data_IF_262272097806
#
_entry.id   IF_262272097806
#
_cell.length_a   1.000
_cell.length_b   1.000
_cell.length_c   1.000
_cell.angle_alpha   90.00
_cell.angle_beta   90.00
_cell.angle_gamma   90.00
#
_symmetry.space_group_name_H-M   'P 1'
#
loop_
_entity.id
_entity.type
_entity.pdbx_description
1 polymer ?
#
# COMPACT_ATOMS: atom_id res chain seq x y z
N UNK A 1 -28.52 20.88 -7.43
CA UNK A 1 -27.01 20.45 -6.94
C UNK A 1 -26.97 20.08 -5.51
N UNK A 2 -25.81 18.77 -5.37
CA UNK A 2 -25.98 18.57 -3.95
C UNK A 2 -25.15 19.40 -3.35
N UNK A 3 -25.26 19.73 -2.04
CA UNK A 3 -24.65 20.95 -1.28
C UNK A 3 -23.42 19.85 -0.18
N UNK A 4 -22.20 19.90 -0.82
CA UNK A 4 -20.92 19.34 -0.81
C UNK A 4 -20.21 19.53 0.98
N UNK A 5 -21.29 20.73 1.04
CA UNK A 5 -20.97 21.28 2.28
C UNK A 5 -21.61 21.27 4.06
N UNK A 6 -22.94 20.63 3.47
CA UNK A 6 -24.12 20.11 4.46
C UNK A 6 -23.73 19.47 5.23
N UNK A 7 -22.92 19.02 6.93
CA UNK A 7 -22.80 18.36 7.63
C UNK A 7 -23.61 17.12 7.25
N UNK A 8 -24.88 17.06 7.43
CA UNK A 8 -25.36 16.00 6.67
C UNK A 8 -25.26 14.82 5.69
N UNK A 9 -24.73 15.73 4.76
CA UNK A 9 -24.24 15.00 3.65
C UNK A 9 -22.82 14.19 4.05
N UNK A 10 -21.63 15.02 4.36
CA UNK A 10 -20.39 14.83 5.17
C UNK A 10 -20.26 13.57 5.71
N UNK A 11 -21.24 13.34 6.75
CA UNK A 11 -21.52 12.20 7.70
C UNK A 11 -22.36 11.51 6.91
N UNK A 12 -23.19 10.97 6.16
CA UNK A 12 -23.74 10.23 5.39
C UNK A 12 -22.19 9.80 4.44
N UNK A 13 -22.09 10.34 3.86
CA UNK A 13 -20.26 9.75 2.47
C UNK A 13 -19.26 9.33 3.78
N UNK A 14 -19.50 9.80 4.84
CA UNK A 14 -18.21 9.31 5.80
C UNK A 14 -18.62 8.15 6.29
N UNK A 15 -19.84 7.83 6.52
CA UNK A 15 -20.83 6.22 6.71
C UNK A 15 -20.79 5.64 5.85
N UNK A 16 -20.69 5.81 4.59
CA UNK A 16 -20.85 5.37 2.93
C UNK A 16 -19.32 4.61 3.03
N UNK A 17 -17.92 5.25 3.16
CA UNK A 17 -17.13 5.14 3.10
C UNK A 17 -16.39 4.27 3.95
N UNK A 18 -16.84 3.88 5.32
CA UNK A 18 -16.19 3.00 6.44
C UNK A 18 -16.64 1.62 6.06
N UNK A 19 -18.20 2.01 5.87
CA UNK A 19 -18.86 0.26 5.49
C UNK A 19 -17.99 0.15 3.67
N UNK A 20 -17.73 1.11 2.88
CA UNK A 20 -17.32 0.23 1.83
C UNK A 20 -15.41 -0.69 2.35
N UNK A 21 -15.09 0.50 3.37
CA UNK A 21 -14.03 0.35 3.72
C UNK A 21 -13.91 -1.29 4.18
N UNK A 22 -14.77 -1.55 5.15
CA UNK A 22 -14.81 -2.62 5.93
C UNK A 22 -14.85 -4.14 4.81
N UNK A 23 -15.95 -3.96 3.90
CA UNK A 23 -15.54 -4.83 2.81
C UNK A 23 -14.57 -5.25 1.74
N UNK A 24 -14.05 -4.00 1.94
CA UNK A 24 -12.71 -4.14 1.13
C UNK A 24 -11.76 -5.11 2.35
N UNK A 25 -11.56 -4.52 3.53
CA UNK A 25 -10.49 -5.34 4.63
C UNK A 25 -11.47 -6.59 4.49
N UNK A 26 -12.31 -6.90 4.78
CA UNK A 26 -12.66 -8.43 4.98
C UNK A 26 -12.48 -9.14 3.67
N UNK A 27 -12.41 -8.78 2.64
CA UNK A 27 -12.16 -9.29 1.07
C UNK A 27 -10.62 -9.66 1.36
N UNK A 28 -9.86 -8.91 2.14
CA UNK A 28 -8.22 -8.49 1.88
C UNK A 28 -8.13 -9.61 2.98
N UNK A 29 -8.47 -9.65 4.06
CA UNK A 29 -8.30 -10.87 5.50
C UNK A 29 -8.37 -12.11 4.88
N UNK A 30 -9.77 -12.46 3.99
CA UNK A 30 -10.05 -13.81 3.54
C UNK A 30 -9.07 -13.84 2.28
N UNK A 31 -8.93 -13.54 1.60
CA UNK A 31 -7.62 -13.56 0.90
C UNK A 31 -6.22 -14.28 1.35
N UNK A 32 -6.02 -13.47 2.45
CA UNK A 32 -4.93 -14.01 2.93
C UNK A 32 -5.14 -15.07 4.09
N UNK A 33 -5.84 -15.46 5.09
CA UNK A 33 -6.72 -16.46 5.37
C UNK A 33 -5.98 -18.06 4.77
N UNK A 34 -7.12 -17.77 3.28
CA UNK A 34 -7.05 -18.53 2.03
C UNK A 34 -5.61 -19.15 1.61
N UNK A 35 -4.35 -17.96 2.05
CA UNK A 35 -3.23 -18.09 1.34
C UNK A 35 -2.44 -18.63 2.45
N UNK A 36 -2.39 -18.41 3.84
CA UNK A 36 -1.54 -18.59 4.89
C UNK A 36 -0.84 -20.02 4.52
N UNK A 37 -1.81 -20.82 4.43
CA UNK A 37 -0.77 -22.28 4.45
C UNK A 37 0.17 -21.97 3.12
N UNK A 38 0.03 -21.49 2.57
CA UNK A 38 0.85 -21.19 1.54
C UNK A 38 1.97 -21.06 1.87
N UNK A 39 2.38 -19.60 2.87
CA UNK A 39 2.97 -19.09 3.33
C UNK A 39 4.08 -19.62 4.66
N UNK A 40 3.15 -20.32 5.47
CA UNK A 40 3.56 -20.82 6.91
C UNK A 40 4.16 -22.13 6.32
N UNK A 41 3.84 -23.01 4.87
CA UNK A 41 4.82 -24.36 4.74
C UNK A 41 6.49 -23.41 4.04
N UNK A 42 6.23 -22.43 3.73
CA UNK A 42 7.73 -21.60 3.76
C UNK A 42 8.40 -21.19 4.50
N UNK A 43 7.80 -20.59 5.77
CA UNK A 43 8.66 -20.39 7.07
C UNK A 43 8.83 -21.56 7.71
N UNK A 44 8.03 -23.20 7.50
CA UNK A 44 8.54 -24.39 8.08
C UNK A 44 9.26 -24.79 7.34
N UNK A 45 10.17 -24.10 6.65
CA UNK A 45 11.99 -24.17 6.12
C UNK A 45 11.15 -26.02 5.02
N UNK A 46 10.03 -26.21 4.11
CA UNK A 46 9.72 -27.30 3.61
C UNK A 46 10.41 -27.01 1.96
N UNK A 47 10.87 -26.05 1.82
CA UNK A 47 11.12 -25.49 0.21
C UNK A 47 12.48 -24.68 0.44
N UNK A 48 13.00 -23.99 -0.37
CA UNK A 48 14.29 -23.52 -0.70
C UNK A 48 14.15 -22.03 -0.15
N UNK A 49 14.96 -21.65 0.68
CA UNK A 49 15.00 -20.48 0.79
C UNK A 49 15.44 -18.94 -0.28
N UNK A 50 14.44 -18.08 -0.61
CA UNK A 50 14.94 -17.00 -1.59
C UNK A 50 14.28 -15.70 -1.03
N UNK A 51 15.84 -14.87 -1.16
CA UNK A 51 15.58 -13.62 -0.63
C UNK A 51 14.46 -12.65 -1.16
N UNK A 52 13.61 -12.69 -2.39
CA UNK A 52 12.41 -11.80 -2.58
C UNK A 52 11.11 -12.63 -1.78
N UNK A 53 10.90 -13.76 -1.40
CA UNK A 53 10.21 -14.26 -0.82
C UNK A 53 9.77 -13.88 0.66
N UNK A 54 11.05 -13.08 0.71
CA UNK A 54 10.85 -12.43 2.77
C UNK A 54 10.13 -11.35 2.24
N UNK A 55 10.48 -10.35 1.72
CA UNK A 55 10.11 -9.29 0.60
C UNK A 55 8.31 -9.54 0.65
N UNK A 56 7.82 -10.59 0.39
CA UNK A 56 6.82 -11.24 0.24
C UNK A 56 6.06 -10.98 0.99
N UNK A 57 6.61 -11.72 2.23
CA UNK A 57 5.46 -12.27 3.28
C UNK A 57 5.55 -11.10 4.30
N UNK A 58 6.56 -10.10 4.78
CA UNK A 58 6.85 -8.82 5.53
C UNK A 58 5.71 -8.15 4.37
N UNK A 59 5.42 -7.78 2.73
CA UNK A 59 4.59 -7.20 2.43
C UNK A 59 3.29 -8.11 3.07
N UNK A 60 2.84 -8.76 2.95
CA UNK A 60 1.40 -9.05 3.46
C UNK A 60 1.80 -8.67 4.93
N UNK A 61 2.20 -9.16 5.66
CA UNK A 61 2.11 -9.09 7.03
C UNK A 61 1.94 -7.35 7.71
N UNK A 62 2.66 -6.53 6.84
CA UNK A 62 2.31 -5.26 7.02
C UNK A 62 1.18 -4.29 6.63
N UNK A 63 0.67 -5.45 5.35
CA UNK A 63 -0.97 -5.39 5.18
C UNK A 63 -1.58 -5.44 6.34
N UNK A 64 -1.98 -6.98 6.30
CA UNK A 64 -2.27 -6.55 8.19
C UNK A 64 -2.60 -6.27 8.93
N UNK A 65 -1.04 -5.59 9.45
CA UNK A 65 -1.18 -4.39 10.53
C UNK A 65 -2.04 -3.48 9.99
N UNK A 66 -1.96 -3.15 8.60
CA UNK A 66 -2.98 -2.03 8.38
C UNK A 66 -4.07 -2.09 8.12
N UNK A 67 -4.57 -3.21 7.77
CA UNK A 67 -6.15 -3.56 8.36
C UNK A 67 -6.54 -3.70 9.82
N UNK A 68 -5.95 -4.10 10.60
CA UNK A 68 -6.32 -4.51 12.30
C UNK A 68 -6.33 -2.73 12.64
N UNK A 69 -5.37 -1.80 12.51
CA UNK A 69 -4.91 -0.95 12.78
C UNK A 69 -6.49 0.23 12.40
N UNK A 70 -6.53 -0.02 11.13
CA UNK A 70 -7.49 0.54 10.42
C UNK A 70 -9.41 0.63 10.92
N UNK A 71 -9.18 -1.08 11.62
CA UNK A 71 -10.34 -1.74 11.76
C UNK A 71 -10.68 -1.02 13.70
N UNK A 72 -9.28 -0.99 13.88
CA UNK A 72 -9.13 -0.37 15.93
C UNK A 72 -9.92 1.06 15.82
N UNK A 73 -8.87 2.13 15.08
CA UNK A 73 -9.48 2.97 14.53
C UNK A 73 -10.89 3.46 14.24
N UNK A 74 -11.53 2.61 13.03
CA UNK A 74 -13.24 2.84 13.18
C UNK A 74 -14.12 1.96 14.10
N UNK A 75 -13.60 1.52 15.10
CA UNK A 75 -13.76 1.07 16.48
C UNK A 75 -13.89 2.03 17.46
N UNK A 76 -13.17 2.84 17.32
CA UNK A 76 -12.86 3.82 19.23
C UNK A 76 -13.89 4.63 19.16
N UNK A 77 -14.48 4.74 20.29
CA UNK A 77 -15.47 5.61 20.85
C UNK A 77 -15.43 6.49 22.17
N UNK A 78 -13.90 6.32 22.32
CA UNK A 78 -13.13 7.15 23.45
C UNK A 78 -11.63 7.71 22.61
N UNK A 79 -11.50 8.87 23.40
CA UNK A 79 -10.42 9.45 23.20
C UNK A 79 -9.01 8.87 23.15
N UNK A 80 -8.40 9.28 21.90
CA UNK A 80 -7.44 8.54 21.60
C UNK A 80 -6.26 9.34 21.24
N UNK A 81 -5.10 9.41 21.09
CA UNK A 81 -3.80 10.32 20.27
C UNK A 81 -4.14 9.59 18.82
N UNK A 82 -4.72 10.38 18.48
CA UNK A 82 -5.04 9.91 16.81
C UNK A 82 -3.66 10.26 15.88
N UNK A 83 -3.11 11.05 16.43
CA UNK A 83 -1.68 11.34 15.51
C UNK A 83 -0.96 10.13 15.54
N UNK A 84 -0.92 9.46 16.99
CA UNK A 84 -0.09 8.36 17.18
C UNK A 84 -0.67 6.73 16.41
N UNK A 85 -1.48 6.77 16.26
CA UNK A 85 -2.27 5.79 15.25
C UNK A 85 -2.27 5.84 13.98
N UNK A 86 -2.57 6.99 13.73
CA UNK A 86 -2.61 7.23 12.46
C UNK A 86 -0.99 7.52 11.74
N UNK A 87 0.16 7.63 12.38
CA UNK A 87 1.57 7.34 12.16
C UNK A 87 1.99 5.74 12.02
N UNK A 88 1.28 5.21 12.93
CA UNK A 88 1.60 3.69 12.76
C UNK A 88 0.60 3.12 11.68
N UNK A 89 -0.29 3.40 11.78
CA UNK A 89 -1.27 2.62 10.34
C UNK A 89 -0.28 3.53 9.29
N UNK A 90 0.05 4.52 9.26
CA UNK A 90 0.83 5.05 7.61
C UNK A 90 2.16 4.20 7.56
N UNK A 91 3.04 3.75 8.39
CA UNK A 91 4.10 2.74 8.90
C UNK A 91 3.61 2.13 8.46
N UNK A 92 2.66 0.90 8.34
CA UNK A 92 2.52 -0.27 8.08
C UNK A 92 2.08 -0.21 6.83
N UNK A 93 0.94 1.27 6.22
CA UNK A 93 0.68 1.15 4.52
C UNK A 93 2.56 1.43 3.90
N UNK A 94 2.79 2.14 4.31
CA UNK A 94 4.30 3.00 3.62
C UNK A 94 4.86 1.98 3.29
N UNK A 95 4.87 0.74 4.79
CA UNK A 95 5.99 -0.41 4.24
C UNK A 95 5.65 -1.38 3.37
N UNK A 96 4.10 -1.98 3.36
CA UNK A 96 3.87 -2.46 2.53
C UNK A 96 4.01 -2.45 0.72
N UNK A 97 3.80 -0.99 0.45
CA UNK A 97 3.77 -0.31 -0.71
C UNK A 97 5.18 -0.19 -1.24
N UNK A 98 6.59 -0.13 -0.23
CA UNK A 98 7.05 0.31 -0.24
C UNK A 98 8.03 -1.46 -0.39
N UNK A 99 7.76 -2.42 -0.27
CA UNK A 99 7.82 -4.00 -0.57
C UNK A 99 7.39 -4.44 -1.25
N UNK A 100 6.13 -3.90 -2.18
CA UNK A 100 5.24 -4.36 -2.97
C UNK A 100 6.21 -3.77 -4.42
N UNK A 101 6.37 -2.47 -4.33
CA UNK A 101 7.40 -1.66 -5.41
C UNK A 101 8.72 -2.48 -5.57
N UNK A 102 9.34 -2.82 -4.79
CA UNK A 102 10.71 -3.57 -4.74
C UNK A 102 10.61 -5.16 -5.34
N UNK A 103 9.45 -5.49 -5.04
CA UNK A 103 9.09 -7.05 -5.79
C UNK A 103 9.00 -6.95 -6.91
N UNK A 104 8.02 -5.75 -7.89
CA UNK A 104 8.20 -5.68 -8.53
C UNK A 104 9.32 -5.27 -9.39
N UNK A 105 10.32 -4.21 -9.26
CA UNK A 105 11.77 -3.67 -9.88
C UNK A 105 12.75 -5.34 -9.56
N UNK A 106 12.53 -6.16 -8.96
CA UNK A 106 13.44 -6.99 -8.57
C UNK A 106 13.09 -8.38 -9.92
N UNK A 107 11.78 -7.84 -9.95
CA UNK A 107 11.57 -8.86 -11.67
C UNK A 107 11.75 -8.24 -12.15
N UNK A 108 11.76 -7.02 -12.65
CA UNK A 108 12.37 -6.02 -13.48
C UNK A 108 13.46 -6.25 -14.09
N UNK A 109 14.83 -6.13 -12.81
CA UNK A 109 15.71 -6.56 -12.68
C UNK A 109 16.00 -7.67 -13.53
N UNK A 110 15.35 -9.14 -13.11
CA UNK A 110 15.81 -10.01 -13.60
C UNK A 110 15.32 -10.11 -15.28
N UNK A 111 14.16 -9.68 -15.71
CA UNK A 111 14.15 -9.90 -16.77
C UNK A 111 14.72 -8.45 -17.82
N UNK A 112 15.09 -7.73 -17.11
CA UNK A 112 15.80 -6.85 -17.99
C UNK A 112 17.55 -6.80 -17.87
N UNK A 113 17.94 -8.02 -17.34
CA UNK A 113 19.39 -8.11 -17.06
C UNK A 113 20.33 -7.41 -18.05
N UNK A 114 20.16 -7.65 -18.88
CA UNK A 114 21.24 -7.15 -19.91
C UNK A 114 21.23 -5.16 -20.64
N UNK A 115 20.23 -4.79 -19.96
CA UNK A 115 20.05 -3.57 -20.62
C UNK A 115 19.83 -2.66 -19.26
N UNK A 116 21.24 -2.06 -18.97
CA UNK A 116 21.52 -1.34 -17.72
C UNK A 116 20.53 0.15 -17.61
N UNK A 117 19.83 0.91 -18.66
CA UNK A 117 19.50 1.91 -19.21
C UNK A 117 17.93 1.41 -18.22
N UNK A 118 17.57 0.02 -18.59
CA UNK A 118 15.83 0.25 -18.15
C UNK A 118 15.95 -0.55 -16.69
N UNK A 119 17.32 -0.64 -15.80
CA UNK A 119 17.36 -1.48 -14.26
C UNK A 119 17.34 0.28 -14.06
N UNK A 120 18.40 0.91 -14.47
CA UNK A 120 18.66 2.14 -13.45
C UNK A 120 17.26 3.16 -13.56
N UNK A 121 16.39 2.80 -14.80
CA UNK A 121 15.09 3.84 -14.66
C UNK A 121 14.34 3.16 -13.61
N UNK A 122 13.78 1.79 -13.50
CA UNK A 122 13.32 1.17 -12.59
C UNK A 122 13.61 0.91 -10.83
N UNK A 123 15.10 1.32 -10.91
CA UNK A 123 15.39 1.34 -9.59
C UNK A 123 14.94 3.10 -9.32
N UNK A 124 15.57 4.32 -10.06
CA UNK A 124 15.20 4.99 -9.77
C UNK A 124 13.46 5.90 -9.41
N UNK A 125 12.75 4.97 -10.10
CA UNK A 125 11.29 5.09 -10.12
C UNK A 125 10.95 4.53 -8.59
N UNK A 126 11.39 3.34 -8.22
CA UNK A 126 11.06 2.77 -6.99
C UNK A 126 11.71 3.61 -5.64
N UNK A 127 13.19 4.20 -5.59
CA UNK A 127 13.64 5.30 -4.85
C UNK A 127 12.99 6.44 -4.68
N UNK A 128 12.28 7.38 -5.51
CA UNK A 128 11.49 8.24 -6.16
C UNK A 128 9.77 7.73 -5.08
N UNK A 129 9.23 6.66 -5.43
CA UNK A 129 8.35 5.99 -4.38
C UNK A 129 8.19 6.04 -3.03
N UNK A 130 9.13 5.51 -2.97
CA UNK A 130 10.05 5.43 -1.13
C UNK A 130 9.97 6.17 -0.76
N UNK A 131 10.91 7.22 -1.63
CA UNK A 131 10.84 9.04 -0.33
C UNK A 131 9.30 9.60 -0.57
N UNK A 132 8.84 9.51 -1.32
CA UNK A 132 7.58 10.16 -1.20
C UNK A 132 6.80 9.75 -0.16
N UNK A 133 6.33 8.81 -0.36
CA UNK A 133 6.16 8.03 0.67
C UNK A 133 6.48 8.34 2.04
N UNK A 134 7.81 7.97 2.54
CA UNK A 134 8.24 8.73 3.44
C UNK A 134 8.16 10.07 4.00
N UNK A 135 8.41 10.84 3.11
CA UNK A 135 7.63 12.19 3.44
C UNK A 135 6.21 12.48 4.16
N UNK A 136 5.45 11.88 3.16
CA UNK A 136 4.01 11.78 3.67
C UNK A 136 3.79 11.70 4.99
N UNK A 137 4.69 10.52 5.39
CA UNK A 137 4.39 10.14 6.77
C UNK A 137 4.36 11.30 7.94
N UNK A 138 5.71 12.46 7.30
CA UNK A 138 6.45 13.36 8.31
C UNK A 138 4.98 14.53 7.98
N UNK A 139 4.55 14.61 6.81
CA UNK A 139 3.62 15.79 6.65
C UNK A 139 2.01 15.79 6.94
N UNK A 140 1.48 14.46 7.46
CA UNK A 140 0.50 14.05 8.21
C UNK A 140 0.38 14.56 9.85
N UNK A 141 -1.01 14.67 9.77
CA UNK A 141 -0.98 15.30 10.84
C UNK A 141 -2.80 15.10 10.85
N UNK A 142 -3.36 14.44 12.34
CA UNK A 142 -4.46 14.24 12.38
C UNK A 142 -4.82 14.78 14.14
N UNK A 143 -6.24 15.31 14.36
CA UNK A 143 -6.60 15.67 15.35
C UNK A 143 -7.56 14.78 15.73
N UNK A 144 -8.22 14.67 17.29
CA UNK A 144 -9.12 14.59 17.61
C UNK A 144 -10.39 15.53 17.61
N UNK A 145 -11.49 15.29 16.94
CA UNK A 145 -12.89 15.85 17.04
C UNK A 145 -13.80 15.35 18.18
N UNK A 146 -14.17 16.15 19.13
CA UNK A 146 -15.34 15.40 19.74
C UNK A 146 -16.42 15.64 19.44
N UNK A 147 -17.16 16.69 18.52
CA UNK A 147 -18.21 16.57 17.69
C UNK A 147 -18.53 15.28 16.99
N UNK A 148 -17.46 14.81 16.20
CA UNK A 148 -17.90 13.62 15.40
C UNK A 148 -17.81 12.17 15.85
N UNK A 149 -16.55 12.16 17.74
CA UNK A 149 -16.33 11.32 18.35
C UNK A 149 -14.82 10.70 17.38
N UNK A 150 -14.45 11.20 16.74
CA UNK A 150 -13.38 10.63 15.33
C UNK A 150 -12.06 11.24 15.44
N UNK A 151 -11.10 10.69 14.71
CA UNK A 151 -10.01 11.51 14.08
C UNK A 151 -10.27 11.80 12.86
N UNK A 152 -10.05 13.41 12.63
CA UNK A 152 -9.91 14.09 11.43
C UNK A 152 -8.56 14.52 10.93
N UNK A 153 -8.65 14.25 9.76
CA UNK A 153 -6.96 14.98 8.87
C UNK A 153 -7.52 16.56 8.88
N UNK A 154 -6.60 17.12 9.19
CA UNK A 154 -6.34 18.67 9.33
C UNK A 154 -5.64 18.88 7.81
N UNK A 155 -5.07 17.95 7.02
CA UNK A 155 -4.15 17.91 5.63
C UNK A 155 -4.56 17.06 5.05
N UNK A 156 -5.83 17.18 4.15
CA UNK A 156 -6.20 16.08 2.92
C UNK A 156 -5.23 16.25 2.05
N UNK A 157 -5.00 17.42 1.33
CA UNK A 157 -4.07 17.47 -0.18
C UNK A 157 -3.08 17.08 -0.05
N UNK A 158 -1.95 16.78 0.99
CA UNK A 158 -1.08 16.21 0.78
C UNK A 158 -1.20 14.69 0.48
N UNK A 159 -1.75 14.11 1.15
CA UNK A 159 -2.41 12.78 1.12
C UNK A 159 -2.83 12.35 -0.84
N UNK A 160 -3.68 13.30 -1.35
CA UNK A 160 -3.59 13.22 -2.78
C UNK A 160 -2.75 13.00 -3.37
N UNK A 161 -1.72 13.72 -3.28
CA UNK A 161 -0.44 13.73 -4.10
C UNK A 161 0.83 12.40 -3.92
N UNK A 162 0.34 11.73 -2.58
CA UNK A 162 1.52 10.70 -2.59
C UNK A 162 0.66 9.48 -3.27
N UNK A 163 -0.82 9.26 -3.15
CA UNK A 163 -1.46 8.41 -3.99
C UNK A 163 -0.99 8.33 -5.09
N UNK A 164 -1.18 9.92 -5.70
CA UNK A 164 -1.06 9.74 -7.67
C UNK A 164 0.38 9.41 -8.00
N UNK A 165 0.75 9.80 -7.04
CA UNK A 165 2.58 9.39 -7.66
C UNK A 165 3.00 7.95 -7.63
N UNK A 166 2.39 7.41 -6.37
CA UNK A 166 2.37 6.03 -6.34
C UNK A 166 1.93 4.78 -7.18
N UNK A 167 1.06 5.59 -7.61
CA UNK A 167 0.04 4.80 -8.89
C UNK A 167 0.62 4.91 -9.96
N UNK A 168 0.96 6.26 -9.99
CA UNK A 168 1.77 6.32 -11.75
C UNK A 168 3.23 5.56 -11.56
N UNK A 169 3.95 5.66 -10.24
CA UNK A 169 4.79 4.98 -10.74
C UNK A 169 4.87 3.12 -10.44
N UNK A 170 4.12 3.03 -10.33
CA UNK A 170 4.09 1.06 -10.06
C UNK A 170 3.31 0.94 -11.25
N UNK A 171 2.21 1.32 -12.32
CA UNK A 171 1.55 1.22 -13.14
C UNK A 171 2.73 1.11 -14.38
N UNK A 172 3.81 2.64 -14.06
CA UNK A 172 4.96 2.67 -15.23
C UNK A 172 5.56 1.23 -14.71
N UNK A 173 6.15 1.21 -13.26
CA UNK A 173 6.77 -0.24 -13.39
C UNK A 173 6.47 -1.58 -13.80
N UNK A 174 4.82 -1.77 -13.86
CA UNK A 174 4.55 -2.69 -14.24
C UNK A 174 4.33 -2.63 -15.90
N UNK A 175 4.20 -1.62 -16.73
CA UNK A 175 4.56 -1.62 -18.10
C UNK A 175 6.09 -1.99 -18.48
N UNK A 176 6.87 -1.62 -17.76
CA UNK A 176 8.09 -1.80 -18.20
C UNK A 176 8.24 -3.44 -18.10
N UNK A 177 7.82 -4.12 -17.15
CA UNK A 177 8.17 -5.82 -16.61
C UNK A 177 6.83 -6.20 -18.06
N UNK A 178 5.97 -5.73 -18.84
CA UNK A 178 5.02 -6.31 -19.24
C UNK A 178 6.10 -6.19 -20.73
N UNK A 179 6.75 -5.31 -20.90
CA UNK A 179 7.15 -4.60 -22.19
C UNK A 179 8.18 -5.98 -22.26
N UNK A 180 9.32 -5.95 -21.24
CA UNK A 180 10.52 -7.10 -20.67
C UNK A 180 10.01 -8.46 -21.22
N UNK A 181 8.72 -9.11 -20.50
CA UNK A 181 7.95 -10.15 -20.95
C UNK A 181 8.13 -10.21 -22.36
N UNK A 182 6.84 -9.42 -22.59
CA UNK A 182 6.96 -9.41 -24.25
C UNK A 182 8.04 -9.82 -25.65
N UNK A 183 9.11 -8.67 -24.79
CA UNK A 183 10.29 -9.10 -25.67
C UNK A 183 11.31 -10.15 -25.40
N UNK A 184 11.39 -10.48 -24.56
CA UNK A 184 11.90 -11.65 -24.16
C UNK A 184 10.65 -13.11 -25.01
N UNK A 185 9.77 -12.87 -25.43
CA UNK A 185 8.86 -13.95 -25.70
C UNK A 185 9.48 -14.14 -27.39
N UNK A 186 9.45 -13.01 -27.79
CA UNK A 186 9.58 -13.00 -29.13
C UNK A 186 10.91 -13.27 -29.98
N UNK A 187 12.42 -13.00 -28.81
CA UNK A 187 13.35 -13.58 -28.90
C UNK A 187 13.84 -15.08 -28.71
N UNK A 188 12.82 -15.61 -28.49
CA UNK A 188 12.25 -17.21 -28.58
C UNK A 188 11.58 -17.90 -29.90
N UNK A 189 11.01 -17.22 -30.26
CA UNK A 189 10.47 -17.61 -31.82
C UNK A 189 11.06 -17.46 -32.81
N UNK A 190 12.14 -16.17 -32.78
CA UNK A 190 12.34 -15.94 -34.09
C UNK A 190 14.28 -16.64 -34.11
#
# INVERSE_FOLDING_TARGET
MVKFHDPNVIQLEAAAFDHISYILEGIFLWELITTMDFEWNYVTAKRKFKWPLLLHSTCRICALGTVICSLIGSNVTHEINCQLWTTWNLIFVCASLSCASLLITLRVIAIWCHNHLAMAVTIGMCVTNIGFLLYGITAFRSKWSNDLKRCILENSYQGRYNITVTMVTDIAQLIIMLIGLLRSRQEKHG
#
